data_IF_836615911336
#
_entry.id   IF_836615911336
#
_cell.length_a   1.000
_cell.length_b   1.000
_cell.length_c   1.000
_cell.angle_alpha   90.00
_cell.angle_beta   90.00
_cell.angle_gamma   90.00
#
_symmetry.space_group_name_H-M   'P 1'
#
loop_
_entity.id
_entity.type
_entity.pdbx_description
1 polymer ?
#
# COMPACT_ATOMS: atom_id res chain seq x y z
N UNK A 1 9.46 -2.63 -8.58
CA UNK A 1 8.37 -3.66 -8.82
C UNK A 1 8.63 -4.86 -8.26
N UNK A 2 9.76 -5.30 -7.51
CA UNK A 2 9.14 -7.06 -6.84
C UNK A 2 9.33 -6.59 -5.60
N UNK A 3 9.47 -5.60 -5.25
CA UNK A 3 9.17 -4.89 -3.53
C UNK A 3 7.43 -5.38 -3.55
N UNK A 4 6.80 -4.75 -3.99
CA UNK A 4 4.42 -5.17 -4.42
C UNK A 4 4.52 -6.72 -4.43
N UNK A 5 5.31 -6.71 -5.56
CA UNK A 5 4.77 -8.49 -6.06
C UNK A 5 5.23 -9.50 -4.91
N UNK A 6 6.64 -9.32 -3.94
CA UNK A 6 6.69 -10.25 -2.86
C UNK A 6 5.69 -10.10 -1.77
N UNK A 7 5.29 -8.73 -1.66
CA UNK A 7 4.77 -8.33 -0.31
C UNK A 7 2.76 -8.70 -0.20
N UNK A 8 2.34 -9.09 -1.41
CA UNK A 8 1.40 -9.46 -1.35
C UNK A 8 0.75 -10.89 -1.11
N UNK A 9 1.97 -11.82 -1.40
CA UNK A 9 2.36 -13.03 -0.94
C UNK A 9 1.89 -13.57 0.51
N UNK A 10 3.15 -12.36 1.28
CA UNK A 10 3.24 -12.21 2.67
C UNK A 10 2.27 -12.23 3.43
N UNK A 11 1.69 -11.22 3.09
CA UNK A 11 0.11 -10.49 4.08
C UNK A 11 -1.02 -11.55 3.45
N UNK A 12 -1.24 -12.33 2.43
CA UNK A 12 -2.14 -13.16 2.42
C UNK A 12 -1.44 -14.45 3.58
N UNK A 13 -0.48 -14.82 3.10
CA UNK A 13 -0.10 -15.93 4.22
C UNK A 13 -0.48 -15.94 5.66
N UNK A 14 0.14 -14.35 6.11
CA UNK A 14 -0.60 -13.92 7.37
C UNK A 14 -1.29 -13.72 7.46
N UNK A 15 -2.60 -13.13 7.29
CA UNK A 15 -3.90 -13.08 6.92
C UNK A 15 -4.91 -13.77 7.41
N UNK A 16 -4.30 -15.42 6.20
CA UNK A 16 -4.95 -16.71 6.36
C UNK A 16 -4.63 -17.68 7.54
N UNK A 17 -3.49 -17.49 7.93
CA UNK A 17 -2.37 -17.79 9.09
C UNK A 17 -3.44 -17.33 10.67
N UNK A 18 -3.25 -16.34 11.18
CA UNK A 18 -4.14 -15.61 11.88
C UNK A 18 -5.70 -15.67 12.26
N UNK A 19 -6.17 -15.58 11.06
CA UNK A 19 -7.36 -15.86 10.65
C UNK A 19 -8.15 -17.65 11.46
N UNK A 20 -6.79 -18.35 10.52
CA UNK A 20 -7.59 -19.51 11.23
C UNK A 20 -7.12 -19.68 12.39
N UNK A 21 -6.14 -19.66 13.33
CA UNK A 21 -5.46 -19.38 14.88
C UNK A 21 -6.07 -18.71 15.90
N UNK A 22 -6.73 -17.68 14.79
CA UNK A 22 -8.22 -17.46 15.63
C UNK A 22 -9.95 -17.62 15.61
N UNK A 23 -10.01 -18.55 14.75
CA UNK A 23 -11.18 -19.59 14.53
C UNK A 23 -11.00 -21.16 14.96
N UNK A 24 -10.02 -21.18 15.22
CA UNK A 24 -10.04 -22.39 16.39
C UNK A 24 -9.07 -22.56 17.55
N UNK A 25 -10.02 -21.36 18.35
CA UNK A 25 -9.05 -20.13 19.08
C UNK A 25 -8.29 -20.77 20.36
N UNK A 26 -7.01 -20.51 19.75
CA UNK A 26 -5.77 -21.25 20.23
C UNK A 26 -5.34 -20.24 21.65
N UNK A 27 -5.00 -21.19 22.83
CA UNK A 27 -5.28 -20.58 23.91
C UNK A 27 -4.17 -19.50 24.58
N UNK A 28 -3.33 -19.67 23.83
CA UNK A 28 -2.31 -17.87 23.50
C UNK A 28 -2.69 -17.06 23.05
N UNK A 29 -4.07 -16.80 22.17
CA UNK A 29 -4.53 -16.03 21.46
C UNK A 29 -5.68 -15.24 22.23
N UNK A 30 -6.18 -16.27 23.65
CA UNK A 30 -7.30 -15.61 24.19
C UNK A 30 -6.74 -15.15 25.05
N UNK A 31 -5.56 -15.45 25.64
CA UNK A 31 -4.87 -14.77 26.99
C UNK A 31 -3.74 -13.62 26.56
N UNK A 32 -3.49 -13.79 25.41
CA UNK A 32 -2.16 -13.29 25.04
C UNK A 32 -2.43 -11.64 24.55
N UNK A 33 -3.76 -11.23 24.94
CA UNK A 33 -4.09 -9.74 24.62
C UNK A 33 -3.45 -8.64 25.70
N UNK A 34 -3.62 -7.34 25.39
CA UNK A 34 -3.27 -6.23 26.13
C UNK A 34 -4.11 -4.84 26.50
N UNK A 35 -3.95 -4.51 27.81
CA UNK A 35 -4.71 -3.25 27.68
C UNK A 35 -6.38 -3.39 27.94
N UNK A 36 -7.09 -3.47 26.78
CA UNK A 36 -8.24 -3.11 26.26
C UNK A 36 -9.21 -4.11 25.62
N UNK A 37 -8.08 -4.75 24.57
CA UNK A 37 -8.59 -6.46 24.17
C UNK A 37 -7.86 -7.33 24.34
N UNK A 38 -8.48 -8.19 25.62
CA UNK A 38 -7.65 -9.53 26.36
C UNK A 38 -7.72 -10.91 25.45
N UNK A 39 -8.54 -10.91 24.69
CA UNK A 39 -8.83 -11.92 23.99
C UNK A 39 -8.44 -11.60 22.24
N UNK A 40 -7.94 -11.93 21.68
CA UNK A 40 -7.39 -11.37 20.25
C UNK A 40 -8.44 -12.21 19.21
N UNK A 41 -8.83 -13.75 19.56
CA UNK A 41 -9.52 -14.33 18.24
C UNK A 41 -10.80 -13.81 18.62
N UNK A 42 -11.41 -12.90 19.11
CA UNK A 42 -12.90 -12.12 18.83
C UNK A 42 -12.28 -10.78 18.47
N UNK A 43 -13.61 -10.09 17.36
CA UNK A 43 -13.18 -8.82 17.18
C UNK A 43 -12.98 -7.64 18.53
N UNK A 44 -12.87 -6.85 18.16
CA UNK A 44 -12.31 -5.91 19.53
C UNK A 44 -13.74 -5.31 19.92
N UNK A 45 -14.21 -5.04 20.85
CA UNK A 45 -15.67 -4.59 21.26
C UNK A 45 -15.50 -3.19 21.45
N UNK A 46 -14.02 -2.21 21.71
CA UNK A 46 -14.10 -0.95 21.88
C UNK A 46 -14.18 -0.15 20.59
N UNK A 47 -13.57 -0.97 19.60
CA UNK A 47 -13.60 -0.64 18.23
C UNK A 47 -11.83 0.54 18.10
N UNK A 48 -11.26 0.39 19.59
CA UNK A 48 -10.11 0.98 18.92
C UNK A 48 -9.09 0.73 18.50
N UNK A 49 -8.97 -0.93 17.67
CA UNK A 49 -7.67 -1.43 17.44
C UNK A 49 -8.17 -0.89 16.17
N UNK A 50 -9.20 -1.41 15.60
CA UNK A 50 -9.70 -1.08 13.99
C UNK A 50 -9.62 0.61 14.07
N UNK A 51 -9.85 1.53 14.87
CA UNK A 51 -9.57 3.06 14.21
C UNK A 51 -7.94 3.08 14.58
N UNK A 52 -6.85 2.60 15.39
CA UNK A 52 -6.01 2.84 15.34
C UNK A 52 -4.86 2.39 14.35
N UNK A 53 -5.22 1.07 13.38
CA UNK A 53 -5.46 0.54 12.44
C UNK A 53 -5.63 1.04 11.05
N UNK A 54 -6.52 1.44 10.92
CA UNK A 54 -7.19 2.96 10.08
C UNK A 54 -6.28 3.82 10.03
N UNK A 55 -5.94 4.43 11.26
CA UNK A 55 -5.24 6.17 11.66
C UNK A 55 -3.75 5.89 11.06
N UNK A 56 -3.26 4.41 11.48
CA UNK A 56 -1.75 4.17 11.09
C UNK A 56 -1.34 3.96 9.61
N UNK A 57 -2.70 3.22 9.05
CA UNK A 57 -2.68 2.81 7.48
C UNK A 57 -2.88 4.47 6.87
N UNK A 58 -3.41 5.04 7.08
CA UNK A 58 -3.47 6.50 6.78
C UNK A 58 -2.38 7.54 6.74
N UNK A 59 -1.70 7.60 7.88
CA UNK A 59 -0.62 7.92 8.36
C UNK A 59 0.72 7.34 7.04
N UNK A 60 0.47 6.06 6.69
CA UNK A 60 1.29 5.22 6.10
C UNK A 60 1.05 5.78 4.74
N UNK A 61 -0.41 5.77 4.21
CA UNK A 61 -0.46 6.01 2.88
C UNK A 61 0.28 7.81 2.63
N UNK A 62 0.16 8.68 3.40
CA UNK A 62 0.12 10.11 3.24
C UNK A 62 1.53 10.26 3.35
N UNK A 63 2.73 9.61 4.33
CA UNK A 63 4.09 9.44 4.57
C UNK A 63 4.29 8.71 2.77
N UNK A 64 3.98 7.56 2.67
CA UNK A 64 4.40 6.50 1.34
C UNK A 64 4.12 7.33 -0.07
N UNK A 65 2.80 8.56 -0.16
CA UNK A 65 2.71 9.61 -1.32
C UNK A 65 3.59 10.37 -1.59
N UNK A 66 4.17 11.15 -0.03
CA UNK A 66 4.72 11.92 -0.35
C UNK A 66 6.32 11.64 -0.44
N UNK A 67 6.47 10.93 -0.04
CA UNK A 67 8.22 10.63 -0.35
C UNK A 67 8.31 9.95 -2.16
N UNK A 68 6.77 9.42 -2.60
CA UNK A 68 7.49 9.80 -4.07
C UNK A 68 7.10 10.58 -5.62
N UNK A 69 6.70 12.11 -4.53
CA UNK A 69 6.75 13.21 -5.80
C UNK A 69 5.94 13.23 -6.80
N UNK A 70 4.64 12.84 -6.43
CA UNK A 70 3.85 12.34 -7.64
C UNK A 70 3.20 13.39 -8.35
N UNK A 71 3.78 14.08 -9.40
CA UNK A 71 3.96 14.97 -9.58
C UNK A 71 2.76 15.61 -11.36
N UNK A 72 2.01 14.88 -11.26
CA UNK A 72 0.91 14.98 -12.63
C UNK A 72 -0.31 15.44 -11.69
N UNK A 73 -0.70 15.89 -12.71
CA UNK A 73 -2.64 16.59 -12.35
C UNK A 73 -3.82 15.31 -12.30
N UNK A 74 -3.51 13.79 -12.96
CA UNK A 74 -4.34 13.10 -12.88
C UNK A 74 -4.08 12.07 -11.48
N UNK A 75 -3.18 12.79 -10.65
CA UNK A 75 -2.35 12.27 -9.48
C UNK A 75 -3.08 12.51 -7.99
N UNK A 76 -3.62 13.92 -8.24
CA UNK A 76 -4.78 14.51 -7.14
C UNK A 76 -5.22 13.65 -6.94
N UNK A 77 -6.63 12.86 -7.96
CA UNK A 77 -7.77 12.37 -7.59
C UNK A 77 -6.96 11.08 -7.10
N UNK A 78 -5.96 10.53 -7.35
CA UNK A 78 -5.45 9.01 -6.89
C UNK A 78 -4.81 9.26 -5.21
N UNK A 79 -4.69 10.90 -5.22
CA UNK A 79 -4.02 11.05 -3.30
C UNK A 79 -5.37 10.74 -3.08
N UNK A 80 -6.55 11.26 -3.24
CA UNK A 80 -7.90 11.76 -2.41
C UNK A 80 -8.31 10.02 -2.55
N UNK A 81 -8.46 9.26 -3.34
CA UNK A 81 -8.95 7.59 -3.17
C UNK A 81 -7.83 6.96 -2.19
N UNK A 82 -6.65 6.87 -2.74
CA UNK A 82 -5.47 6.33 -1.36
C UNK A 82 -6.47 6.99 -0.19
N UNK A 83 -6.46 8.49 0.22
CA UNK A 83 -6.86 8.59 1.77
C UNK A 83 -8.00 7.93 1.86
N UNK A 84 -9.27 7.85 1.26
CA UNK A 84 -10.01 6.87 1.37
C UNK A 84 -10.45 5.78 1.54
N UNK A 85 -9.02 5.25 0.96
CA UNK A 85 -8.74 3.15 1.63
C UNK A 85 -9.13 3.10 3.14
N UNK A 86 -8.32 3.64 3.90
CA UNK A 86 -8.37 3.93 5.14
C UNK A 86 -10.07 3.61 5.64
N UNK A 87 -10.64 4.76 5.53
CA UNK A 87 -12.11 4.89 5.80
C UNK A 87 -13.07 3.97 5.33
N UNK A 88 -12.75 3.50 4.09
CA UNK A 88 -13.75 2.25 3.39
C UNK A 88 -13.46 1.27 3.98
N UNK A 89 -12.12 0.59 4.45
CA UNK A 89 -11.93 -0.49 5.17
C UNK A 89 -12.50 -0.84 6.72
N UNK A 90 -12.40 0.32 6.94
CA UNK A 90 -12.99 0.06 8.58
C UNK A 90 -14.12 -0.43 8.88
N UNK A 91 -15.15 -0.19 8.39
CA UNK A 91 -16.57 -0.56 8.54
C UNK A 91 -16.21 -2.65 8.01
N UNK A 92 -15.20 -3.28 7.58
CA UNK A 92 -15.18 -4.26 7.31
C UNK A 92 -14.06 -5.18 8.07
N UNK A 93 -12.70 -4.26 8.78
CA UNK A 93 -11.95 -4.54 9.80
C UNK A 93 -12.41 -4.66 11.02
N UNK A 94 -13.97 -3.88 11.53
CA UNK A 94 -14.31 -4.08 12.77
C UNK A 94 -15.20 -5.35 13.36
N UNK A 95 -15.12 -6.41 12.06
CA UNK A 95 -15.70 -7.55 11.74
C UNK A 95 -14.51 -8.45 12.22
N UNK A 96 -13.02 -8.27 11.74
CA UNK A 96 -12.02 -9.09 12.12
C UNK A 96 -11.59 -9.35 13.69
N UNK A 97 -10.97 -10.41 13.60
CA UNK A 97 -10.52 -11.01 14.91
C UNK A 97 -9.19 -9.52 15.47
N UNK A 98 -9.62 -9.53 16.32
CA UNK A 98 -8.46 -8.74 16.61
C UNK A 98 -6.66 -8.61 16.52
N UNK A 99 -6.02 -10.48 16.66
CA UNK A 99 -5.21 -11.22 16.00
C UNK A 99 -4.57 -10.40 14.83
N UNK A 100 -5.69 -10.20 13.93
CA UNK A 100 -5.54 -9.89 12.95
C UNK A 100 -5.04 -7.82 12.23
N UNK A 101 -5.97 -7.35 13.37
CA UNK A 101 -5.86 -5.86 13.30
C UNK A 101 -4.29 -5.41 14.41
N UNK A 102 -3.83 -5.80 15.56
CA UNK A 102 -2.86 -6.29 15.77
C UNK A 102 -1.18 -6.14 14.86
N UNK A 103 -1.57 -7.65 13.83
CA UNK A 103 -0.44 -7.76 13.08
C UNK A 103 -0.55 -6.28 11.89
N UNK A 104 -1.76 -5.97 11.57
CA UNK A 104 -1.47 -5.04 11.14
C UNK A 104 -1.27 -3.57 11.52
N UNK A 105 -1.73 -3.24 12.50
CA UNK A 105 -1.22 -2.15 13.06
C UNK A 105 0.63 -1.91 13.58
N UNK A 106 0.67 -3.06 14.36
CA UNK A 106 2.70 -3.21 13.90
C UNK A 106 3.04 -3.46 12.98
N UNK A 107 2.95 -3.42 11.99
CA UNK A 107 2.98 -3.72 10.44
C UNK A 107 3.39 -2.28 9.60
N UNK A 108 2.66 -1.18 10.41
CA UNK A 108 2.24 0.37 10.10
C UNK A 108 2.86 0.73 10.96
N UNK A 109 3.32 0.26 12.14
CA UNK A 109 3.62 1.28 13.32
C UNK A 109 5.43 0.72 12.39
N UNK A 110 6.20 -0.04 12.13
CA UNK A 110 7.55 -0.45 12.05
C UNK A 110 7.65 0.25 10.67
N UNK A 111 6.48 -0.33 9.74
CA UNK A 111 7.19 0.92 8.35
C UNK A 111 6.86 2.71 8.42
N UNK A 112 6.23 3.08 9.19
CA UNK A 112 6.19 4.48 9.54
C UNK A 112 7.65 4.48 10.65
N UNK A 113 8.23 3.49 11.41
CA UNK A 113 9.73 3.93 11.77
C UNK A 113 10.64 3.68 10.85
N UNK A 114 10.23 2.80 10.23
CA UNK A 114 11.45 2.35 8.85
C UNK A 114 11.53 3.77 8.32
N UNK A 115 10.24 4.47 7.74
CA UNK A 115 10.57 5.61 6.99
C UNK A 115 11.15 6.85 8.02
N UNK A 116 10.46 7.07 8.83
CA UNK A 116 10.85 7.96 9.68
C UNK A 116 12.55 7.54 9.44
N UNK A 117 13.30 6.60 9.87
CA UNK A 117 14.62 6.94 10.28
C UNK A 117 15.39 6.98 8.88
N UNK A 118 14.92 6.24 7.89
CA UNK A 118 15.50 6.46 6.53
C UNK A 118 15.08 8.04 6.04
N UNK A 119 14.33 9.07 6.48
CA UNK A 119 13.99 10.49 6.73
C UNK A 119 15.01 11.09 6.90
N UNK A 120 16.05 10.79 8.00
CA UNK A 120 16.66 11.58 8.75
C UNK A 120 17.65 11.77 7.46
N UNK A 121 18.61 12.91 7.45
CA UNK A 121 19.84 13.29 6.35
C UNK A 121 20.99 12.10 6.70
N UNK A 122 21.26 12.68 8.12
CA UNK A 122 22.36 11.77 8.78
C UNK A 122 22.52 10.48 7.97
N UNK A 123 21.29 9.30 8.26
CA UNK A 123 21.38 8.01 8.17
C UNK A 123 21.34 8.01 6.39
N UNK A 124 20.44 8.62 5.77
CA UNK A 124 20.65 9.00 4.44
C UNK A 124 22.04 8.96 3.39
N UNK A 125 22.85 9.99 4.05
CA UNK A 125 24.33 10.13 3.82
C UNK A 125 24.94 8.75 4.13
N UNK A 126 24.55 8.41 5.28
CA UNK A 126 25.80 6.91 5.46
C UNK A 126 25.29 6.17 5.15
N UNK A 127 24.30 5.97 4.08
CA UNK A 127 23.79 4.72 3.00
C UNK A 127 23.74 5.40 1.53
N UNK A 128 24.07 6.37 1.78
CA UNK A 128 24.18 7.51 0.01
C UNK A 128 23.39 7.29 -0.56
N UNK A 129 22.19 7.75 -0.14
CA UNK A 129 20.76 7.84 -0.32
C UNK A 129 20.66 8.76 -1.50
N UNK A 130 20.94 9.33 -2.34
CA UNK A 130 20.67 10.80 -2.95
C UNK A 130 19.23 11.62 -2.47
N UNK A 131 19.76 12.92 -2.08
CA UNK A 131 18.10 13.40 -1.77
C UNK A 131 17.60 13.50 -3.16
N UNK A 132 16.38 13.53 -2.62
CA UNK A 132 14.81 13.64 -3.49
C UNK A 132 14.65 15.31 -4.08
N UNK A 133 15.66 14.96 -5.31
CA UNK A 133 15.75 16.46 -6.13
C UNK A 133 14.26 16.49 -6.70
N UNK A 134 14.37 17.75 -6.39
CA UNK A 134 12.13 18.17 -6.76
C UNK A 134 12.54 18.92 -7.73
N UNK A 135 12.43 17.90 -9.02
CA UNK A 135 12.28 18.86 -10.84
C UNK A 135 10.71 19.70 -10.73
N UNK A 136 10.74 21.06 -10.77
CA UNK A 136 9.43 21.90 -11.36
C UNK A 136 9.04 21.14 -12.30
N UNK A 137 7.53 21.44 -12.25
CA UNK A 137 6.86 20.60 -13.42
C UNK A 137 7.33 21.60 -14.49
N UNK A 138 7.27 22.56 -14.23
CA UNK A 138 7.62 23.68 -15.50
C UNK A 138 8.94 23.98 -16.28
N UNK A 139 9.88 22.82 -15.78
CA UNK A 139 10.85 22.22 -16.90
C UNK A 139 11.03 20.60 -17.52
N UNK A 140 9.54 20.10 -17.61
CA UNK A 140 9.38 18.94 -18.15
C UNK A 140 8.36 18.90 -19.36
N UNK A 141 9.71 18.35 -20.42
CA UNK A 141 9.35 18.51 -22.12
C UNK A 141 7.75 17.91 -21.85
N UNK A 142 7.50 16.80 -20.63
CA UNK A 142 6.27 15.60 -21.31
C UNK A 142 4.95 16.67 -20.21
N UNK A 143 4.29 16.98 -20.86
CA UNK A 143 2.58 17.54 -20.54
C UNK A 143 1.90 15.99 -20.02
N UNK A 144 1.50 16.19 -18.40
CA UNK A 144 1.09 15.11 -17.88
C UNK A 144 -0.29 14.63 -18.77
N UNK A 145 -0.27 13.34 -19.52
CA UNK A 145 -1.68 13.14 -20.05
C UNK A 145 -2.63 12.76 -19.08
N UNK A 146 -4.02 12.94 -19.42
CA UNK A 146 -4.97 11.90 -18.70
C UNK A 146 -4.74 10.72 -18.34
N UNK A 147 -5.10 10.05 -17.20
CA UNK A 147 -5.46 8.71 -16.96
C UNK A 147 -5.92 8.35 -18.07
N UNK A 148 -7.44 8.64 -18.75
CA UNK A 148 -8.18 8.73 -19.86
C UNK A 148 -7.09 8.44 -20.93
N UNK A 149 -6.09 9.53 -21.15
CA UNK A 149 -5.15 9.46 -22.50
C UNK A 149 -4.34 8.42 -22.02
N UNK A 150 -3.77 7.67 -21.34
CA UNK A 150 -3.15 7.13 -21.15
C UNK A 150 -3.14 5.74 -21.56
N UNK A 151 -4.43 5.63 -20.92
CA UNK A 151 -5.17 4.41 -21.08
C UNK A 151 -5.71 3.72 -22.69
N UNK A 152 -5.83 5.09 -23.14
CA UNK A 152 -6.32 5.65 -24.60
C UNK A 152 -5.08 5.33 -25.65
N UNK A 153 -3.63 5.78 -25.11
CA UNK A 153 -2.63 5.78 -25.96
C UNK A 153 -1.95 4.17 -25.58
N UNK A 154 -2.37 3.27 -24.85
CA UNK A 154 -1.55 1.55 -24.50
C UNK A 154 -2.65 1.12 -25.33
N UNK A 155 -4.10 1.38 -25.59
CA UNK A 155 -4.76 0.82 -26.44
C UNK A 155 -4.50 0.43 -27.79
N UNK A 156 -4.17 1.92 -27.70
CA UNK A 156 -3.51 2.09 -29.51
C UNK A 156 -2.48 1.58 -29.55
N UNK A 157 -1.51 1.49 -28.66
CA UNK A 157 0.04 0.75 -29.21
C UNK A 157 -0.43 -0.44 -28.98
N UNK A 158 -1.47 -1.29 -28.26
CA UNK A 158 -1.48 -2.74 -28.81
C UNK A 158 -2.13 -2.91 -29.30
N UNK A 159 -3.18 -1.78 -30.22
CA UNK A 159 -3.47 -2.24 -32.19
C UNK A 159 -2.56 -2.35 -32.73
N UNK A 160 -1.40 -1.13 -32.91
CA UNK A 160 -0.06 -1.23 -33.78
C UNK A 160 0.94 -2.25 -33.33
N UNK A 161 0.86 -3.03 -32.54
CA UNK A 161 1.44 -3.99 -32.00
C UNK A 161 0.99 -5.17 -32.46
N UNK A 162 -0.26 -5.34 -32.48
CA UNK A 162 -0.84 -6.64 -33.42
C UNK A 162 -0.53 -6.05 -34.89
N UNK A 163 -0.96 -5.08 -35.59
CA UNK A 163 -0.58 -4.95 -36.73
C UNK A 163 0.74 -5.08 -37.33
N UNK A 164 1.76 -4.62 -36.25
CA UNK A 164 2.95 -5.01 -36.45
C UNK A 164 3.29 -6.84 -36.68
N UNK A 165 2.78 -7.55 -35.47
CA UNK A 165 3.11 -8.78 -35.41
C UNK A 165 2.33 -9.70 -36.17
N UNK A 166 1.22 -9.49 -37.27
CA UNK A 166 0.52 -9.77 -37.70
C UNK A 166 1.05 -9.15 -39.61
N UNK A 167 1.87 -8.29 -39.71
CA UNK A 167 2.51 -8.27 -41.29
C UNK A 167 3.93 -9.07 -41.05
N UNK A 168 4.67 -9.02 -39.58
CA UNK A 168 5.93 -9.84 -39.65
C UNK A 168 5.76 -11.36 -40.05
N UNK A 169 4.25 -11.80 -39.42
CA UNK A 169 4.40 -13.22 -39.99
C UNK A 169 3.69 -13.14 -41.36
N UNK A 170 3.32 -12.60 -42.51
CA UNK A 170 3.46 -12.62 -43.58
C UNK A 170 4.30 -12.60 -44.03
N UNK A 171 5.49 -12.13 -44.07
CA UNK A 171 6.65 -11.71 -44.55
C UNK A 171 7.75 -13.11 -44.23
N UNK A 172 7.54 -13.79 -43.22
CA UNK A 172 8.04 -15.14 -42.67
C UNK A 172 8.19 -16.13 -43.21
N UNK A 173 6.43 -16.27 -44.51
CA UNK A 173 6.57 -18.08 -44.71
C UNK A 173 7.06 -17.68 -46.08
#
# INVERSE_FOLDING_TARGET
MLVPLAQMPLFISFFMGLRQMANVPVDSLREGGMLWFTDLTLPDQYYGLPLITSFTLWVTIEVGTDAGKLSSQNLQTMKYILRAVPVLILPFTVNFPAAILCYWASSNFISLIQVGILRIPTIRDYFKIEPLVNHKPENLPIKSKGFVGGIKDTWTNLNILKCTFKHRATHTA
#
